data_IF_011657363414
#
_entry.id   IF_011657363414
#
_cell.length_a   1.000
_cell.length_b   1.000
_cell.length_c   1.000
_cell.angle_alpha   90.00
_cell.angle_beta   90.00
_cell.angle_gamma   90.00
#
_symmetry.space_group_name_H-M   'P 1'
#
loop_
_entity.id
_entity.type
_entity.pdbx_description
1 polymer ?
#
# COMPACT_ATOMS: atom_id res chain seq x y z
N UNK A 1 15.69 -6.91 28.44
CA UNK A 1 15.14 -5.44 29.17
C UNK A 1 13.64 -5.50 27.89
N UNK A 2 12.48 -5.52 28.53
CA UNK A 2 11.17 -5.38 28.08
C UNK A 2 10.96 -3.91 28.41
N UNK A 3 10.99 -2.99 26.99
CA UNK A 3 10.05 -2.11 26.88
C UNK A 3 8.53 -2.09 26.94
N UNK A 4 8.36 -1.26 28.27
CA UNK A 4 6.85 -1.35 28.07
C UNK A 4 6.97 0.09 27.72
N UNK A 5 5.93 0.22 26.46
CA UNK A 5 5.72 1.05 25.80
C UNK A 5 4.37 1.40 26.95
N UNK A 6 4.29 3.14 27.16
CA UNK A 6 3.06 3.77 27.40
C UNK A 6 2.45 3.75 26.45
N UNK A 7 1.05 2.75 27.08
CA UNK A 7 -0.11 2.74 26.04
C UNK A 7 -0.82 4.09 26.12
N UNK A 8 -0.41 5.30 24.56
CA UNK A 8 -1.11 6.07 24.23
C UNK A 8 -2.43 6.02 23.76
N UNK A 9 -3.32 6.38 24.45
CA UNK A 9 -4.96 5.83 23.83
C UNK A 9 -4.99 7.23 22.81
N UNK A 10 -5.21 7.21 21.97
CA UNK A 10 -5.29 8.32 20.89
C UNK A 10 -6.87 8.01 20.13
N UNK A 11 -7.66 9.08 20.25
CA UNK A 11 -9.63 9.45 19.52
C UNK A 11 -9.02 8.90 17.90
N UNK A 12 -10.20 8.30 17.76
CA UNK A 12 -10.13 8.20 16.64
C UNK A 12 -9.93 9.29 14.78
N UNK A 13 -10.39 10.31 15.74
CA UNK A 13 -10.30 12.15 15.40
C UNK A 13 -8.68 12.35 14.58
N UNK A 14 -7.90 11.74 16.06
CA UNK A 14 -6.57 12.39 16.02
C UNK A 14 -5.59 10.86 15.05
N UNK A 15 -6.40 10.18 15.31
CA UNK A 15 -5.75 9.24 14.20
C UNK A 15 -5.75 9.50 12.71
N UNK A 16 -6.94 10.01 12.60
CA UNK A 16 -7.28 10.19 11.13
C UNK A 16 -6.35 11.75 10.37
N UNK A 17 -6.05 12.75 11.70
CA UNK A 17 -5.21 13.63 11.41
C UNK A 17 -3.77 13.67 10.94
N UNK A 18 -3.25 12.51 12.16
CA UNK A 18 -2.18 12.20 12.03
C UNK A 18 -2.06 10.93 10.67
N UNK A 19 -2.81 10.52 10.12
CA UNK A 19 -2.94 9.57 9.01
C UNK A 19 -2.72 10.29 7.69
N UNK A 20 -3.55 11.57 7.80
CA UNK A 20 -3.24 12.57 7.13
C UNK A 20 -2.01 13.58 6.56
N UNK A 21 -0.96 13.44 7.33
CA UNK A 21 0.03 13.73 7.36
C UNK A 21 1.05 12.97 7.36
N UNK A 22 1.26 11.39 7.53
CA UNK A 22 1.86 10.69 7.84
C UNK A 22 2.59 10.25 6.98
N UNK A 23 4.23 10.18 6.38
CA UNK A 23 4.47 9.18 5.45
C UNK A 23 3.92 7.59 5.28
N UNK A 24 4.75 6.92 6.69
CA UNK A 24 4.30 5.97 7.05
C UNK A 24 2.36 5.18 7.33
N UNK A 25 2.05 4.62 6.70
CA UNK A 25 0.88 4.09 7.24
C UNK A 25 0.74 3.39 8.55
N UNK A 26 -0.03 3.51 9.26
CA UNK A 26 -0.59 2.91 10.95
C UNK A 26 -2.21 2.18 10.84
N UNK A 27 -2.21 0.97 11.80
CA UNK A 27 -3.15 0.73 11.92
C UNK A 27 -3.86 0.96 13.37
N UNK A 28 -5.37 1.60 13.49
CA UNK A 28 -5.72 1.76 14.88
C UNK A 28 -6.51 0.76 15.29
N UNK A 29 -5.83 0.16 16.45
CA UNK A 29 -6.14 -0.72 17.02
C UNK A 29 -6.92 -0.56 18.68
N UNK A 30 -8.13 -0.24 19.20
CA UNK A 30 -8.58 -0.30 20.06
C UNK A 30 -8.07 0.97 20.84
N UNK A 31 -7.55 1.93 20.22
CA UNK A 31 -7.02 3.41 20.68
C UNK A 31 -5.69 3.34 20.48
N UNK A 32 -4.78 2.42 20.26
CA UNK A 32 -3.61 2.13 19.72
C UNK A 32 -3.61 2.77 18.03
N UNK A 33 -2.21 3.10 17.96
CA UNK A 33 -1.82 3.60 16.87
C UNK A 33 -0.23 2.66 16.80
N UNK A 34 -0.87 0.91 15.43
CA UNK A 34 0.46 0.53 15.30
C UNK A 34 0.70 0.81 14.17
N UNK A 35 2.14 0.80 13.90
CA UNK A 35 3.00 0.97 12.53
C UNK A 35 2.68 -0.17 11.46
N UNK A 36 1.38 0.25 10.09
CA UNK A 36 1.78 -1.28 10.09
C UNK A 36 2.86 -1.65 9.03
N UNK A 37 3.08 -2.94 9.43
CA UNK A 37 3.95 -4.26 8.68
C UNK A 37 4.09 -4.24 7.18
N UNK A 38 5.28 -3.63 6.33
CA UNK A 38 5.35 -3.83 5.27
C UNK A 38 4.77 -4.81 4.11
N UNK A 39 3.61 -4.90 2.85
CA UNK A 39 3.70 -5.45 1.95
C UNK A 39 5.03 -4.99 0.76
N UNK A 40 5.31 -6.88 1.23
CA UNK A 40 6.80 -7.21 0.66
C UNK A 40 6.25 -7.29 -0.68
N UNK A 41 7.56 -7.19 -1.93
CA UNK A 41 7.02 -6.99 -3.50
C UNK A 41 6.39 -8.49 -3.62
N UNK A 42 7.04 -9.81 -2.94
CA UNK A 42 6.16 -10.55 -3.02
C UNK A 42 4.73 -10.95 -2.61
N UNK A 43 4.56 -10.40 -1.41
CA UNK A 43 2.92 -10.26 -1.05
C UNK A 43 2.37 -9.36 -1.85
N UNK A 44 3.14 -8.40 -2.39
CA UNK A 44 1.96 -7.22 -3.86
C UNK A 44 1.60 -8.40 -4.55
N UNK A 45 2.68 -8.74 -5.43
CA UNK A 45 2.76 -10.16 -6.41
C UNK A 45 1.26 -11.63 -6.33
N UNK A 46 0.98 -12.10 -4.98
CA UNK A 46 0.52 -12.73 -4.66
C UNK A 46 -1.30 -12.20 -4.74
N UNK A 47 -1.23 -11.00 -3.82
CA UNK A 47 -2.45 -10.55 -3.80
C UNK A 47 -2.96 -9.70 -5.23
N UNK A 48 -2.19 -9.22 -6.08
CA UNK A 48 -2.34 -8.56 -7.31
C UNK A 48 -2.88 -9.88 -8.25
N UNK A 49 -2.56 -11.23 -8.36
CA UNK A 49 -2.79 -12.23 -8.70
C UNK A 49 -4.60 -12.58 -8.37
N UNK A 50 -4.39 -12.54 -6.76
CA UNK A 50 -6.16 -12.88 -6.61
C UNK A 50 -6.91 -11.79 -6.65
N UNK A 51 -6.57 -10.36 -6.93
CA UNK A 51 -7.26 -9.15 -7.50
C UNK A 51 -7.93 -9.95 -9.08
N UNK A 52 -6.78 -10.15 -9.47
CA UNK A 52 -7.23 -10.30 -10.97
C UNK A 52 -8.17 -11.77 -11.17
N UNK A 53 -8.24 -12.62 -10.50
CA UNK A 53 -8.50 -14.06 -10.27
C UNK A 53 -10.20 -12.90 -9.68
N UNK A 54 -10.28 -12.64 -8.89
CA UNK A 54 -11.57 -12.54 -8.42
C UNK A 54 -12.48 -11.07 -9.29
N UNK A 55 -11.74 -10.75 -10.03
CA UNK A 55 -12.23 -9.35 -10.58
C UNK A 55 -12.68 -10.18 -12.20
N UNK A 56 -11.69 -11.15 -12.33
CA UNK A 56 -12.10 -11.84 -13.71
C UNK A 56 -13.53 -12.90 -13.55
N UNK A 57 -13.71 -13.61 -12.04
CA UNK A 57 -14.89 -14.65 -11.90
C UNK A 57 -16.19 -14.00 -11.49
N UNK A 58 -15.99 -12.62 -10.71
CA UNK A 58 -17.34 -12.39 -10.44
C UNK A 58 -17.74 -11.03 -10.96
N UNK A 59 -16.65 -10.40 -12.65
CA UNK A 59 -17.39 -10.00 -13.45
C UNK A 59 -19.31 -10.23 -14.11
N UNK A 60 -20.00 -9.42 -13.70
CA UNK A 60 -21.19 -9.07 -14.09
C UNK A 60 -22.31 -9.23 -12.93
N UNK A 61 -21.56 -9.44 -12.08
CA UNK A 61 -22.26 -9.79 -10.17
C UNK A 61 -21.85 -8.33 -9.71
N UNK A 62 -23.37 -8.11 -9.21
CA UNK A 62 -23.13 -6.68 -8.44
C UNK A 62 -21.97 -6.63 -7.29
N UNK A 63 -20.79 -6.80 -7.03
CA UNK A 63 -20.00 -6.97 -6.40
C UNK A 63 -18.80 -6.03 -6.34
N UNK A 64 -18.25 -5.16 -5.69
CA UNK A 64 -17.22 -4.32 -6.11
C UNK A 64 -16.49 -4.74 -5.38
N UNK A 65 -15.07 -5.24 -6.14
CA UNK A 65 -13.78 -5.70 -5.48
C UNK A 65 -12.61 -4.55 -4.69
N UNK A 66 -12.31 -4.32 -3.71
CA UNK A 66 -11.63 -3.25 -3.31
C UNK A 66 -10.37 -4.09 -2.56
N UNK A 67 -8.99 -3.93 -3.37
CA UNK A 67 -7.59 -4.89 -2.65
C UNK A 67 -7.27 -3.22 -1.68
N UNK A 68 -6.46 -3.55 -0.57
CA UNK A 68 -5.91 -2.34 0.12
C UNK A 68 -4.69 -3.21 0.36
N UNK A 69 -3.24 -2.77 -0.40
CA UNK A 69 -2.13 -2.53 -0.52
C UNK A 69 -1.65 -1.12 0.30
N UNK A 70 -0.83 -1.50 0.55
CA UNK A 70 0.42 -0.40 1.02
C UNK A 70 1.31 -0.28 -0.55
N UNK A 71 1.35 1.03 -0.57
CA UNK A 71 2.25 1.82 -1.51
C UNK A 71 3.49 2.15 -0.89
N UNK A 72 3.92 1.16 -1.56
CA UNK A 72 5.91 0.67 -0.97
C UNK A 72 6.40 2.08 -1.58
N UNK A 73 7.00 2.39 -0.55
CA UNK A 73 8.38 3.67 -0.08
C UNK A 73 8.31 4.63 -2.27
N UNK A 74 7.26 5.74 -1.97
CA UNK A 74 7.49 6.27 -3.25
C UNK A 74 8.75 6.49 -4.21
N UNK A 75 9.82 6.27 -3.51
CA UNK A 75 11.27 6.31 -3.79
C UNK A 75 11.19 5.49 -4.98
N UNK A 76 11.23 4.04 -4.53
CA UNK A 76 11.26 2.79 -5.41
C UNK A 76 10.50 2.75 -6.83
N UNK A 77 9.53 3.27 -6.55
CA UNK A 77 8.57 2.99 -7.25
C UNK A 77 8.82 4.01 -8.50
N UNK A 78 8.41 5.71 -8.28
CA UNK A 78 9.50 6.47 -9.21
C UNK A 78 10.28 6.04 -10.00
N UNK A 79 11.31 5.45 -9.53
CA UNK A 79 12.44 5.15 -10.00
C UNK A 79 12.47 3.91 -11.46
N UNK A 80 11.05 2.74 -10.57
CA UNK A 80 10.73 1.88 -12.01
C UNK A 80 10.08 2.62 -12.90
N UNK A 81 8.86 3.41 -12.68
CA UNK A 81 8.23 4.28 -13.33
C UNK A 81 8.87 4.49 -14.43
N UNK A 82 10.22 5.75 -13.65
CA UNK A 82 11.41 6.40 -14.79
C UNK A 82 12.11 5.64 -15.31
N UNK A 83 12.90 4.65 -15.30
CA UNK A 83 13.47 3.83 -16.03
C UNK A 83 12.40 2.73 -17.38
N UNK A 84 11.83 2.31 -16.63
CA UNK A 84 10.36 2.31 -17.98
C UNK A 84 10.13 3.49 -18.83
N UNK A 85 9.84 4.12 -18.37
CA UNK A 85 9.53 5.66 -19.39
C UNK A 85 10.78 5.74 -20.32
N UNK A 86 11.66 5.55 -19.46
CA UNK A 86 13.00 5.88 -20.27
C UNK A 86 13.43 4.42 -21.43
N UNK A 87 13.15 3.61 -20.74
CA UNK A 87 13.23 1.70 -21.73
C UNK A 87 12.20 2.43 -23.18
N UNK A 88 10.56 2.70 -22.73
CA UNK A 88 10.01 2.97 -23.85
C UNK A 88 10.12 4.52 -24.90
N UNK A 89 10.87 5.86 -24.25
CA UNK A 89 11.28 6.70 -25.09
C UNK A 89 13.03 6.39 -26.05
N UNK A 90 13.53 5.38 -25.37
CA UNK A 90 14.96 5.08 -25.81
C UNK A 90 14.15 3.58 -27.27
N UNK A 91 13.27 2.91 -27.34
CA UNK A 91 12.90 2.40 -27.80
C UNK A 91 12.23 2.99 -29.09
N UNK A 92 11.53 3.97 -29.20
CA UNK A 92 10.81 4.96 -30.19
C UNK A 92 12.28 5.90 -30.81
N UNK A 93 13.03 6.09 -30.35
CA UNK A 93 14.25 7.13 -30.79
C UNK A 93 15.33 5.96 -31.76
N UNK A 94 15.07 4.78 -31.65
CA UNK A 94 15.82 3.56 -32.41
C UNK A 94 15.31 3.11 -33.57
N UNK A 95 13.69 3.24 -33.91
CA UNK A 95 13.07 2.86 -35.41
C UNK A 95 12.80 4.28 -35.93
#
# INVERSE_FOLDING_TARGET
MIAQSQTKTYSREAYLELETHSEARHEYINGEIVPMTGGTPNHNEIASILNALLRFSLRGQPYSIFIWMRREDSQHLKSIINKLTFFSKKARLKA
#
